data_IF_496373095810
#
_entry.id   IF_496373095810
#
_cell.length_a   1.000
_cell.length_b   1.000
_cell.length_c   1.000
_cell.angle_alpha   90.00
_cell.angle_beta   90.00
_cell.angle_gamma   90.00
#
_symmetry.space_group_name_H-M   'P 1'
#
loop_
_entity.id
_entity.type
_entity.pdbx_description
1 polymer ?
#
# COMPACT_ATOMS: atom_id res chain seq x y z
N UNK A 1 -11.84 15.47 -1.68
CA UNK A 1 -13.35 15.09 -1.19
C UNK A 1 -12.84 14.55 0.12
N UNK A 2 -14.12 14.53 0.64
CA UNK A 2 -14.45 13.07 1.73
C UNK A 2 -15.56 12.51 1.45
N UNK A 3 -15.15 11.55 1.04
CA UNK A 3 -16.57 10.13 0.76
C UNK A 3 -17.09 9.15 2.18
N UNK A 4 -17.81 9.68 2.60
CA UNK A 4 -18.04 8.90 4.04
C UNK A 4 -19.31 8.13 3.90
N UNK A 5 -18.78 6.41 4.11
CA UNK A 5 -19.77 5.37 4.61
C UNK A 5 -21.11 6.35 5.72
N UNK A 6 -22.33 6.25 6.02
CA UNK A 6 -22.90 6.53 6.83
C UNK A 6 -23.81 5.98 7.33
N UNK A 7 -23.35 4.81 6.17
CA UNK A 7 -24.71 4.04 6.31
C UNK A 7 -24.67 2.71 8.25
N UNK A 8 -26.13 1.86 8.35
CA UNK A 8 -25.76 1.66 9.69
C UNK A 8 -25.08 0.62 10.30
N UNK A 9 -24.42 -0.31 9.55
CA UNK A 9 -23.13 -1.23 9.75
C UNK A 9 -21.69 -0.13 10.41
N UNK A 10 -21.91 1.20 10.35
CA UNK A 10 -20.86 2.10 10.26
C UNK A 10 -20.69 2.83 12.29
N UNK A 11 -21.98 2.40 12.90
CA UNK A 11 -22.22 2.73 13.35
C UNK A 11 -21.55 2.29 14.43
N UNK A 12 -20.85 3.02 15.82
CA UNK A 12 -19.73 2.17 16.67
C UNK A 12 -18.54 2.96 16.66
N UNK A 13 -17.66 2.89 17.82
CA UNK A 13 -16.46 3.26 18.07
C UNK A 13 -14.84 3.29 17.13
N UNK A 14 -15.36 1.98 16.66
CA UNK A 14 -14.23 1.76 15.66
C UNK A 14 -14.41 1.77 14.08
N UNK A 15 -15.57 2.68 13.69
CA UNK A 15 -16.30 2.43 12.55
C UNK A 15 -16.39 4.25 12.46
N UNK A 16 -17.74 5.03 12.70
CA UNK A 16 -17.72 6.36 11.71
C UNK A 16 -17.24 6.91 13.02
N UNK A 17 -17.08 7.00 14.26
CA UNK A 17 -16.55 7.80 15.16
C UNK A 17 -14.95 8.01 15.34
N UNK A 18 -14.61 6.68 14.82
CA UNK A 18 -13.02 6.27 14.45
C UNK A 18 -12.85 7.53 12.99
N UNK A 19 -13.83 7.37 12.11
CA UNK A 19 -13.71 8.20 10.90
C UNK A 19 -13.49 9.58 11.38
N UNK A 20 -14.32 9.83 12.09
CA UNK A 20 -14.55 11.42 12.54
C UNK A 20 -13.67 11.86 13.10
N UNK A 21 -12.61 11.38 14.32
CA UNK A 21 -11.56 11.17 14.92
C UNK A 21 -10.31 11.49 13.78
N UNK A 22 -10.00 10.99 12.71
CA UNK A 22 -9.25 10.45 12.14
C UNK A 22 -9.31 11.62 10.53
N UNK A 23 -10.42 11.86 10.68
CA UNK A 23 -10.59 13.17 9.06
C UNK A 23 -10.48 14.53 10.04
N UNK A 24 -10.46 14.72 11.56
CA UNK A 24 -10.24 15.71 12.52
C UNK A 24 -8.87 16.19 12.48
N UNK A 25 -7.92 14.87 12.41
CA UNK A 25 -6.62 14.87 12.31
C UNK A 25 -6.10 15.23 11.18
N UNK A 26 -6.41 15.11 10.04
CA UNK A 26 -6.15 15.48 8.69
C UNK A 26 -6.46 16.94 8.74
N UNK A 27 -7.24 17.54 9.17
CA UNK A 27 -8.20 19.25 9.02
C UNK A 27 -7.46 20.09 9.48
N UNK A 28 -6.67 19.61 10.62
CA UNK A 28 -5.71 20.26 11.40
C UNK A 28 -4.37 20.34 10.53
N UNK A 29 -3.86 19.44 9.68
CA UNK A 29 -3.01 19.98 8.53
C UNK A 29 -3.62 20.42 7.62
N UNK A 30 -4.28 20.86 7.33
CA UNK A 30 -5.06 21.81 5.84
C UNK A 30 -4.23 23.36 5.84
N UNK A 31 -3.71 23.86 4.81
CA UNK A 31 -3.49 24.69 4.35
C UNK A 31 -4.67 25.74 4.04
N UNK A 32 -3.85 27.09 3.65
CA UNK A 32 -5.38 27.84 3.52
C UNK A 32 -5.90 27.88 2.14
N UNK A 33 -5.10 27.23 1.17
CA UNK A 33 -5.41 26.71 -0.34
C UNK A 33 -5.73 25.50 -0.45
N UNK A 34 -6.11 24.54 0.28
CA UNK A 34 -6.72 23.33 0.63
C UNK A 34 -7.93 23.60 0.04
N UNK A 35 -9.03 22.76 -0.32
CA UNK A 35 -10.46 22.81 -0.23
C UNK A 35 -10.89 21.42 0.06
N UNK A 36 -11.29 21.49 1.25
CA UNK A 36 -12.59 20.15 0.95
C UNK A 36 -14.05 20.57 1.30
N UNK A 37 -14.62 19.11 0.72
CA UNK A 37 -16.46 18.85 0.08
C UNK A 37 -16.38 17.54 1.00
N UNK A 38 -17.79 17.56 1.64
CA UNK A 38 -17.93 16.19 2.19
C UNK A 38 -18.89 15.32 1.46
N UNK A 39 -18.78 14.38 1.45
CA UNK A 39 -20.12 13.70 0.31
C UNK A 39 -20.43 12.54 1.48
N UNK A 40 -21.38 12.54 1.92
CA UNK A 40 -21.78 10.95 1.91
C UNK A 40 -22.45 10.05 1.87
N UNK A 41 -23.02 8.76 2.01
CA UNK A 41 -23.77 7.83 0.91
C UNK A 41 -24.32 7.20 2.03
N UNK A 42 -25.24 6.49 2.11
CA UNK A 42 -26.34 5.41 2.94
C UNK A 42 -27.44 5.10 2.22
N UNK A 43 -28.65 4.94 1.98
CA UNK A 43 -29.50 4.66 1.10
C UNK A 43 -29.64 5.54 -0.33
N UNK A 44 -29.33 6.54 0.08
CA UNK A 44 -28.64 7.39 -1.08
C UNK A 44 -27.18 8.54 -0.79
N UNK A 45 -26.64 9.18 -1.79
CA UNK A 45 -25.71 9.97 -1.96
C UNK A 45 -26.21 11.13 -1.83
N UNK A 46 -25.57 11.99 -0.93
CA UNK A 46 -25.57 13.26 -0.55
C UNK A 46 -24.35 14.44 -0.53
N UNK A 47 -24.36 15.82 -0.29
CA UNK A 47 -23.00 16.47 -0.23
C UNK A 47 -23.42 17.55 0.93
N UNK A 48 -22.86 16.66 1.99
CA UNK A 48 -23.16 17.62 3.48
C UNK A 48 -22.01 18.66 3.58
N UNK A 49 -21.38 18.89 3.36
CA UNK A 49 -20.38 20.09 2.94
C UNK A 49 -19.78 20.41 1.67
N UNK A 50 -20.34 21.17 1.20
CA UNK A 50 -20.05 22.27 -0.07
C UNK A 50 -18.50 22.22 -0.07
N UNK A 51 -17.30 22.83 -0.95
CA UNK A 51 -16.00 23.03 -1.43
C UNK A 51 -16.06 24.24 -0.09
N UNK A 52 -14.84 24.02 0.68
CA UNK A 52 -15.05 24.84 2.17
C UNK A 52 -13.03 24.81 2.43
N UNK A 53 -12.82 26.46 2.42
CA UNK A 53 -11.24 26.52 2.34
C UNK A 53 -10.59 25.61 3.60
N UNK A 54 -9.44 25.46 3.58
CA UNK A 54 -9.20 24.47 4.51
C UNK A 54 -8.58 26.02 6.09
N UNK A 55 -8.79 26.94 5.59
CA UNK A 55 -8.69 28.02 7.05
C UNK A 55 -9.65 27.87 7.70
N UNK A 56 -11.24 27.77 6.85
CA UNK A 56 -12.46 27.73 7.90
C UNK A 56 -12.77 25.71 8.39
N UNK A 57 -11.41 25.85 9.14
CA UNK A 57 -11.10 24.48 9.83
C UNK A 57 -12.73 24.24 10.60
N UNK A 58 -13.14 25.18 11.41
CA UNK A 58 -14.25 25.24 12.19
C UNK A 58 -15.36 24.60 11.37
N UNK A 59 -15.93 25.16 10.34
CA UNK A 59 -17.12 24.67 9.38
C UNK A 59 -16.61 23.24 9.60
N UNK A 60 -15.44 22.82 8.47
CA UNK A 60 -15.01 21.59 8.38
C UNK A 60 -15.55 20.64 9.64
N UNK A 61 -15.13 20.82 10.42
CA UNK A 61 -14.75 20.14 11.57
C UNK A 61 -16.83 19.82 12.40
N UNK A 62 -17.00 20.81 11.82
CA UNK A 62 -18.92 21.04 12.54
C UNK A 62 -19.49 19.99 11.91
N UNK A 63 -19.41 20.07 10.94
CA UNK A 63 -19.97 19.10 9.13
C UNK A 63 -19.24 17.48 9.74
N UNK A 64 -18.35 17.42 10.07
CA UNK A 64 -17.55 16.35 10.02
C UNK A 64 -18.27 15.53 11.59
N UNK A 65 -18.89 16.01 12.66
CA UNK A 65 -19.19 15.98 13.91
C UNK A 65 -20.75 15.94 13.71
N UNK A 66 -21.13 16.62 12.75
CA UNK A 66 -22.95 16.11 12.64
C UNK A 66 -23.04 15.00 11.34
N UNK A 67 -22.19 14.35 11.39
CA UNK A 67 -22.55 12.76 10.53
C UNK A 67 -23.06 12.16 11.58
N UNK A 68 -23.71 11.64 11.03
CA UNK A 68 -24.61 9.97 11.83
C UNK A 68 -24.51 8.67 10.82
N UNK A 69 -24.50 7.78 11.75
CA UNK A 69 -24.65 6.08 10.88
C UNK A 69 -26.37 5.94 10.85
N UNK A 70 -26.73 5.44 9.80
CA UNK A 70 -27.79 4.62 9.21
C UNK A 70 -28.28 4.15 7.78
N UNK A 71 -29.51 3.70 8.07
CA UNK A 71 -30.01 3.71 6.47
C UNK A 71 -29.09 2.37 5.93
N UNK A 72 -29.31 1.71 4.72
CA UNK A 72 -29.08 1.31 3.77
C UNK A 72 -27.42 1.57 3.06
N UNK A 73 -26.98 0.69 2.08
CA UNK A 73 -26.00 1.38 1.91
C UNK A 73 -26.03 1.59 0.04
N UNK A 74 -25.39 2.79 -0.48
CA UNK A 74 -25.59 2.62 -2.21
C UNK A 74 -24.36 3.54 -2.62
N UNK A 75 -23.26 2.62 -2.41
CA UNK A 75 -22.11 3.27 -2.61
C UNK A 75 -21.27 3.93 -4.12
N UNK A 76 -22.05 3.10 -5.33
CA UNK A 76 -22.30 3.53 -6.44
C UNK A 76 -22.38 4.78 -6.71
N UNK A 77 -23.50 5.55 -6.22
CA UNK A 77 -24.04 7.22 -6.66
C UNK A 77 -23.24 7.72 -5.21
N UNK A 78 -22.48 7.38 -4.20
CA UNK A 78 -21.60 7.89 -3.63
C UNK A 78 -20.46 8.81 -4.36
N UNK A 79 -19.77 7.48 -4.83
CA UNK A 79 -18.48 7.34 -5.85
C UNK A 79 -18.57 8.74 -7.16
N UNK A 80 -20.10 8.32 -7.43
CA UNK A 80 -20.56 8.87 -9.10
C UNK A 80 -20.60 10.71 -8.54
N UNK A 81 -21.12 11.03 -7.30
CA UNK A 81 -21.14 12.49 -6.86
C UNK A 81 -19.83 12.89 -6.59
N UNK A 82 -18.72 12.29 -5.34
CA UNK A 82 -17.68 12.54 -5.07
C UNK A 82 -16.63 13.02 -6.46
N UNK A 83 -16.76 12.20 -7.52
CA UNK A 83 -16.16 12.59 -8.78
C UNK A 83 -16.95 14.13 -9.35
N UNK A 84 -18.14 13.91 -9.57
CA UNK A 84 -18.35 15.14 -9.93
C UNK A 84 -18.35 16.79 -8.61
N UNK A 85 -18.28 16.33 -7.92
CA UNK A 85 -17.74 17.46 -7.04
C UNK A 85 -16.14 17.67 -6.81
N UNK A 86 -15.37 16.57 -6.78
CA UNK A 86 -14.09 16.62 -7.30
C UNK A 86 -13.37 17.15 -8.38
N UNK A 87 -14.12 17.11 -9.73
CA UNK A 87 -14.16 18.09 -10.82
C UNK A 87 -15.06 18.79 -11.21
N UNK A 88 -15.86 19.60 -10.25
CA UNK A 88 -16.21 21.43 -10.15
C UNK A 88 -15.50 21.89 -9.49
N UNK A 89 -14.36 21.41 -8.26
CA UNK A 89 -13.71 22.01 -7.77
C UNK A 89 -11.94 21.57 -7.59
N UNK A 90 -11.72 21.51 -9.11
CA UNK A 90 -10.89 20.88 -9.70
C UNK A 90 -9.89 21.88 -9.67
N UNK A 91 -8.18 21.54 -8.82
CA UNK A 91 -7.76 22.46 -8.98
C UNK A 91 -6.33 22.27 -9.53
N UNK A 92 -5.87 23.17 -10.90
CA UNK A 92 -4.59 22.83 -11.69
C UNK A 92 -3.66 22.72 -10.90
N UNK A 93 -2.46 21.60 -11.38
CA UNK A 93 -1.09 21.61 -10.13
C UNK A 93 -1.33 21.28 -8.99
N UNK A 94 -2.76 21.10 -8.45
CA UNK A 94 -2.89 20.63 -7.34
C UNK A 94 -3.21 18.80 -7.24
N UNK A 95 -3.12 18.32 -5.79
CA UNK A 95 -3.86 17.50 -5.75
C UNK A 95 -5.02 16.69 -5.32
N UNK A 96 -5.90 16.57 -6.60
CA UNK A 96 -7.22 16.27 -7.13
C UNK A 96 -7.51 15.18 -6.19
N UNK A 97 -7.98 14.52 -4.95
CA UNK A 97 -8.31 13.69 -4.63
C UNK A 97 -9.70 12.83 -3.53
N UNK A 98 -10.24 11.89 -3.92
CA UNK A 98 -11.27 11.66 -3.09
C UNK A 98 -11.03 10.88 -1.93
N UNK A 99 -10.79 11.02 -0.95
CA UNK A 99 -10.70 10.26 -0.02
C UNK A 99 -12.45 9.19 0.83
N UNK A 100 -11.87 8.13 0.66
CA UNK A 100 -12.98 7.06 0.76
C UNK A 100 -13.09 6.25 2.15
N UNK A 101 -14.15 6.46 3.12
CA UNK A 101 -14.02 5.87 4.41
C UNK A 101 -15.00 5.01 4.32
N UNK A 102 -14.78 3.62 4.78
CA UNK A 102 -16.10 2.70 5.01
C UNK A 102 -15.34 1.33 5.45
N UNK A 103 -16.03 0.54 5.92
CA UNK A 103 -15.87 -0.51 6.62
C UNK A 103 -16.04 -1.63 5.81
N UNK A 104 -15.60 -1.35 4.30
CA UNK A 104 -15.60 -2.56 3.19
C UNK A 104 -16.90 -3.19 2.84
N UNK A 105 -18.11 -3.16 3.45
CA UNK A 105 -19.55 -3.31 2.88
C UNK A 105 -19.67 -2.87 2.00
N UNK A 106 -18.77 -2.30 0.46
CA UNK A 106 -19.41 -1.46 -0.78
C UNK A 106 -20.72 -1.81 -1.03
N UNK A 107 -21.76 -2.02 -1.05
CA UNK A 107 -22.77 -2.11 -1.83
C UNK A 107 -22.82 -1.38 -3.12
N UNK A 108 -22.42 -1.59 -4.28
CA UNK A 108 -22.76 -1.25 -5.47
C UNK A 108 -23.84 -0.75 -6.36
N UNK A 109 -25.08 -1.28 -5.53
CA UNK A 109 -26.50 -0.97 -6.19
C UNK A 109 -26.82 -2.00 -7.44
N UNK A 110 -27.19 -0.88 -8.53
CA UNK A 110 -27.19 -1.78 -9.48
C UNK A 110 -26.50 -1.95 -10.28
N UNK A 111 -24.84 -2.13 -10.05
CA UNK A 111 -23.93 -1.88 -11.11
C UNK A 111 -23.01 -3.17 -10.65
N UNK A 112 -22.27 -3.65 -11.40
CA UNK A 112 -21.41 -5.00 -10.76
C UNK A 112 -19.87 -4.65 -10.48
N UNK A 113 -19.35 -5.19 -9.49
CA UNK A 113 -18.22 -4.63 -9.15
C UNK A 113 -17.26 -4.35 -10.03
N UNK A 114 -17.33 -5.02 -11.22
CA UNK A 114 -16.83 -4.75 -12.79
C UNK A 114 -16.70 -3.24 -12.97
N UNK A 115 -18.26 -3.34 -12.92
CA UNK A 115 -18.85 -1.36 -13.43
C UNK A 115 -18.16 -0.78 -12.41
N UNK A 116 -18.11 -0.95 -11.49
CA UNK A 116 -17.24 0.73 -10.95
C UNK A 116 -15.68 0.19 -10.96
N UNK A 117 -15.21 -0.61 -10.82
CA UNK A 117 -13.68 -0.38 -11.33
C UNK A 117 -13.28 -0.04 -12.52
N UNK A 118 -14.53 -0.22 -13.99
CA UNK A 118 -14.35 0.55 -15.06
C UNK A 118 -14.51 2.00 -14.81
N UNK A 119 -15.27 2.65 -14.02
CA UNK A 119 -16.08 3.58 -13.73
C UNK A 119 -14.81 4.34 -12.92
N UNK A 120 -14.01 3.79 -11.73
CA UNK A 120 -12.58 4.42 -11.43
C UNK A 120 -11.93 4.75 -12.22
N UNK A 121 -11.87 3.60 -12.84
CA UNK A 121 -10.45 3.49 -14.29
C UNK A 121 -10.56 4.94 -15.18
N UNK A 122 -11.86 5.59 -15.52
CA UNK A 122 -12.32 6.36 -16.34
C UNK A 122 -11.91 7.28 -16.11
N UNK A 123 -12.73 7.72 -14.55
CA UNK A 123 -12.75 8.91 -14.17
C UNK A 123 -11.43 9.27 -13.66
N UNK A 124 -10.30 8.73 -12.97
CA UNK A 124 -9.17 8.57 -12.86
C UNK A 124 -7.92 9.05 -13.51
N UNK A 125 -8.68 9.53 -14.99
CA UNK A 125 -8.13 10.20 -16.33
C UNK A 125 -8.70 11.56 -16.12
N UNK A 126 -9.28 11.93 -15.19
CA UNK A 126 -9.51 13.19 -15.18
C UNK A 126 -8.27 13.93 -14.10
N UNK A 127 -7.25 13.26 -13.46
CA UNK A 127 -6.56 13.79 -12.86
C UNK A 127 -7.30 13.63 -11.25
N UNK A 128 -8.49 12.73 -10.90
CA UNK A 128 -8.87 13.12 -9.70
C UNK A 128 -8.55 11.85 -9.00
N UNK A 129 -7.56 11.27 -7.97
CA UNK A 129 -6.81 10.04 -7.43
C UNK A 129 -8.12 9.88 -6.22
N UNK A 130 -8.31 8.33 -6.36
CA UNK A 130 -9.10 8.07 -5.04
C UNK A 130 -8.27 6.92 -4.28
N UNK A 131 -8.13 7.57 -2.48
CA UNK A 131 -7.87 6.66 -1.75
C UNK A 131 -8.65 6.16 -1.28
N UNK A 132 -8.31 5.15 -0.20
CA UNK A 132 -9.84 4.02 0.57
C UNK A 132 -9.11 3.79 1.86
N UNK A 133 -9.66 4.09 2.51
CA UNK A 133 -9.52 4.08 4.13
C UNK A 133 -9.99 3.04 4.29
N UNK A 134 -10.29 1.85 5.18
CA UNK A 134 -11.01 1.24 5.46
C UNK A 134 -11.05 1.22 6.99
N UNK A 135 -12.61 0.79 7.74
CA UNK A 135 -12.92 0.98 9.11
C UNK A 135 -13.25 -0.20 9.80
N UNK A 136 -13.13 -0.44 11.07
CA UNK A 136 -14.58 -1.87 11.31
C UNK A 136 -13.67 -3.04 11.37
N UNK A 137 -14.28 -3.61 12.35
CA UNK A 137 -13.38 -5.21 12.36
C UNK A 137 -14.64 -5.87 11.82
N UNK A 138 -14.37 -7.37 11.83
CA UNK A 138 -15.71 -8.61 11.31
C UNK A 138 -15.19 -8.57 9.51
N UNK A 139 -16.78 -8.26 9.67
CA UNK A 139 -16.62 -8.35 7.84
C UNK A 139 -16.17 -7.80 6.49
N UNK A 140 -14.68 -6.94 7.23
CA UNK A 140 -14.31 -6.48 6.46
C UNK A 140 -13.75 -6.90 4.81
N UNK A 141 -14.13 -6.28 3.76
CA UNK A 141 -13.39 -6.63 2.59
C UNK A 141 -11.99 -6.22 1.65
N UNK A 142 -11.40 -6.24 2.28
CA UNK A 142 -9.69 -5.75 2.05
C UNK A 142 -9.39 -5.86 0.81
N UNK A 143 -9.31 -7.19 0.51
CA UNK A 143 -9.11 -6.96 -1.29
C UNK A 143 -10.30 -6.31 -2.01
N UNK A 144 -11.66 -6.20 -1.77
CA UNK A 144 -11.98 -5.23 -2.58
C UNK A 144 -12.12 -3.76 -2.88
N UNK A 145 -11.53 -3.48 -1.27
CA UNK A 145 -10.85 -1.76 -1.46
C UNK A 145 -9.47 -1.75 -1.82
N UNK A 146 -8.74 -2.77 -1.99
CA UNK A 146 -7.60 -2.36 -2.07
C UNK A 146 -7.54 -2.06 -3.94
N UNK A 147 -8.42 -3.29 -4.57
CA UNK A 147 -8.43 -3.21 -6.28
C UNK A 147 -9.32 -1.57 -6.00
N UNK A 148 -10.42 -1.14 -5.81
CA UNK A 148 -10.75 0.28 -5.96
C UNK A 148 -9.65 1.16 -5.71
N UNK A 149 -8.98 1.26 -4.95
CA UNK A 149 -7.35 2.13 -4.85
C UNK A 149 -6.86 2.32 -6.01
N UNK A 150 -6.49 1.02 -6.14
CA UNK A 150 -5.69 0.84 -6.95
C UNK A 150 -5.75 1.40 -8.59
N UNK A 151 -6.97 0.62 -9.06
CA UNK A 151 -7.75 1.03 -9.83
C UNK A 151 -7.84 3.09 -10.53
N UNK A 152 -8.11 3.74 -8.57
CA UNK A 152 -8.03 5.46 -9.12
C UNK A 152 -6.85 5.81 -8.26
N UNK A 153 -5.95 4.99 -9.16
CA UNK A 153 -4.36 5.50 -8.71
C UNK A 153 -3.96 6.55 -7.23
N UNK A 154 -5.05 5.80 -6.00
CA UNK A 154 -4.68 6.28 -5.10
C UNK A 154 -3.90 4.99 -3.99
N UNK A 155 -4.29 5.38 -2.88
CA UNK A 155 -3.78 4.40 -1.67
C UNK A 155 -4.78 3.71 -0.66
N UNK A 156 -4.72 2.63 -0.03
CA UNK A 156 -5.59 2.04 1.09
C UNK A 156 -4.52 1.99 2.11
N UNK A 157 -5.54 1.94 2.99
CA UNK A 157 -5.00 1.71 4.39
C UNK A 157 -6.06 1.49 5.40
N UNK A 158 -5.94 0.18 6.50
CA UNK A 158 -6.73 0.02 7.06
C UNK A 158 -6.90 0.82 8.43
N UNK A 159 -7.28 1.32 8.81
CA UNK A 159 -7.17 1.95 10.22
C UNK A 159 -8.20 1.14 11.05
N UNK A 160 -7.00 1.06 12.13
CA UNK A 160 -7.82 0.42 13.62
C UNK A 160 -7.87 1.27 14.49
N UNK A 161 -7.30 2.55 14.54
CA UNK A 161 -7.00 3.06 15.83
C UNK A 161 -6.69 4.68 15.52
N UNK A 162 -6.66 5.52 16.50
CA UNK A 162 -6.25 6.92 15.91
C UNK A 162 -4.51 6.98 16.27
N UNK A 163 -3.57 5.59 16.23
CA UNK A 163 -2.18 6.32 15.62
C UNK A 163 -1.96 5.79 14.09
N UNK A 164 -2.86 4.75 14.25
CA UNK A 164 -2.66 4.36 12.94
C UNK A 164 -3.25 5.60 11.50
N UNK A 165 -4.75 6.14 12.10
CA UNK A 165 -4.97 7.10 12.08
C UNK A 165 -3.67 8.78 11.37
N UNK A 166 -3.24 8.46 12.59
CA UNK A 166 -2.25 9.74 12.56
C UNK A 166 -0.85 9.35 11.47
N UNK A 167 -0.37 8.30 11.69
CA UNK A 167 0.54 7.42 10.41
C UNK A 167 -0.08 7.64 9.14
N UNK A 168 -1.28 7.33 8.81
CA UNK A 168 -1.79 7.71 7.15
C UNK A 168 -1.86 8.82 6.86
N UNK A 169 -2.49 9.96 7.95
CA UNK A 169 -3.68 11.05 7.21
C UNK A 169 -2.65 12.16 7.85
N UNK A 170 -1.15 12.11 8.27
CA UNK A 170 -0.89 12.94 8.89
C UNK A 170 1.21 12.92 8.77
N UNK A 171 1.18 11.93 9.03
CA UNK A 171 2.34 11.05 8.59
C UNK A 171 2.93 10.67 7.06
N UNK A 172 1.66 9.83 6.57
CA UNK A 172 2.14 9.53 5.09
C UNK A 172 1.37 10.47 4.22
N UNK A 173 0.52 11.22 4.62
CA UNK A 173 -0.26 11.89 3.85
C UNK A 173 0.10 13.04 3.17
N UNK A 174 0.93 14.15 3.45
CA UNK A 174 2.21 15.14 2.71
C UNK A 174 3.03 14.50 1.71
N UNK A 175 3.11 13.06 1.49
CA UNK A 175 4.02 12.01 0.86
C UNK A 175 3.16 11.85 -0.54
N UNK A 176 1.60 11.18 0.06
CA UNK A 176 0.91 11.15 -0.97
C UNK A 176 0.48 12.38 -1.79
N UNK A 177 0.38 13.55 -1.50
CA UNK A 177 0.05 14.81 -2.06
C UNK A 177 1.12 15.42 -2.84
N UNK A 178 2.59 14.94 -2.73
CA UNK A 178 3.62 15.66 -3.50
C UNK A 178 4.07 14.56 -4.61
N UNK A 179 3.46 14.51 -5.64
CA UNK A 179 3.85 12.85 -6.26
C UNK A 179 5.65 13.54 -6.77
N UNK A 180 6.89 13.02 -6.39
CA UNK A 180 8.72 12.95 -6.99
C UNK A 180 8.44 12.51 -8.45
N UNK A 181 7.91 11.43 -8.22
CA UNK A 181 7.92 10.26 -9.39
C UNK A 181 6.93 9.42 -9.58
N UNK A 182 6.63 9.47 -11.10
CA UNK A 182 5.55 8.59 -11.91
C UNK A 182 6.02 7.20 -12.39
N UNK A 183 5.31 6.39 -12.61
CA UNK A 183 5.02 4.78 -12.91
C UNK A 183 6.71 4.27 -12.53
N UNK A 184 7.13 4.19 -11.42
CA UNK A 184 8.25 3.36 -10.76
C UNK A 184 8.15 2.71 -10.88
N UNK A 185 9.28 1.55 -11.64
CA UNK A 185 9.44 0.35 -11.99
C UNK A 185 10.50 -0.16 -11.49
N UNK A 186 10.66 -0.94 -10.50
CA UNK A 186 12.09 -1.23 -10.01
C UNK A 186 12.08 -2.66 -10.76
N UNK A 187 13.85 -3.04 -11.24
CA UNK A 187 13.92 -4.56 -11.76
C UNK A 187 15.48 -4.75 -10.92
N UNK A 188 15.24 -6.14 -10.49
CA UNK A 188 16.94 -6.37 -9.63
C UNK A 188 17.88 -7.46 -10.52
N UNK A 189 18.55 -7.39 -10.85
CA UNK A 189 18.66 -8.72 -11.50
C UNK A 189 20.30 -8.98 -10.88
N UNK A 190 20.23 -10.22 -10.71
CA UNK A 190 21.13 -11.19 -9.94
C UNK A 190 22.38 -11.79 -10.88
N UNK A 191 23.15 -11.88 -10.17
CA UNK A 191 24.25 -12.35 -11.06
C UNK A 191 24.52 -13.78 -10.85
N UNK A 192 24.68 -14.19 -11.72
CA UNK A 192 24.37 -15.58 -11.98
C UNK A 192 25.67 -16.58 -11.30
N UNK A 193 26.86 -16.33 -11.29
CA UNK A 193 28.13 -16.27 -11.28
C UNK A 193 28.02 -16.41 -9.74
N UNK A 194 27.14 -15.72 -9.06
CA UNK A 194 26.88 -15.22 -7.67
C UNK A 194 26.55 -16.22 -6.84
N UNK A 195 25.07 -15.88 -7.74
CA UNK A 195 23.80 -16.04 -7.42
C UNK A 195 23.09 -17.52 -8.06
N UNK A 196 22.69 -18.99 -7.19
CA UNK A 196 22.45 -19.83 -7.99
C UNK A 196 21.01 -19.57 -7.79
N UNK A 197 19.76 -18.87 -6.78
CA UNK A 197 18.31 -18.70 -6.87
C UNK A 197 18.34 -17.56 -6.16
N UNK A 198 17.32 -16.99 -6.33
CA UNK A 198 15.99 -15.98 -5.62
C UNK A 198 14.79 -15.93 -5.63
N UNK A 199 14.17 -15.06 -5.13
CA UNK A 199 12.79 -14.82 -4.59
C UNK A 199 12.68 -13.34 -4.07
N UNK A 200 11.75 -13.32 -4.20
CA UNK A 200 11.00 -12.14 -3.96
C UNK A 200 10.45 -11.93 -2.78
N UNK A 201 10.03 -11.65 -1.72
CA UNK A 201 8.90 -11.69 -0.36
C UNK A 201 7.87 -11.08 -0.57
N UNK A 202 7.02 -10.80 -0.64
CA UNK A 202 5.58 -9.98 -0.95
C UNK A 202 5.72 -9.72 -2.37
N UNK A 203 4.40 -8.61 -2.53
CA UNK A 203 4.81 -7.99 -3.78
C UNK A 203 4.10 -8.72 -4.79
N UNK A 204 3.44 -10.01 -4.59
CA UNK A 204 3.11 -10.82 -5.97
C UNK A 204 2.07 -10.29 -6.59
N UNK A 205 0.97 -9.20 -5.66
CA UNK A 205 0.07 -8.47 -6.71
C UNK A 205 0.91 -7.95 -7.64
N UNK A 206 1.80 -6.95 -7.35
CA UNK A 206 2.14 -6.21 -7.88
C UNK A 206 3.35 -6.38 -8.87
N UNK A 207 3.57 -7.58 -9.33
CA UNK A 207 4.72 -7.91 -10.40
C UNK A 207 4.46 -7.76 -11.24
N UNK A 208 5.64 -7.02 -11.83
CA UNK A 208 5.66 -6.77 -13.68
C UNK A 208 6.21 -8.18 -14.55
N UNK A 209 5.88 -8.28 -15.94
CA UNK A 209 6.13 -8.89 -16.84
C UNK A 209 7.91 -8.16 -17.27
N UNK A 210 8.71 -9.14 -17.61
CA UNK A 210 10.06 -8.32 -17.62
C UNK A 210 10.01 -7.50 -19.27
N UNK A 211 8.92 -7.48 -20.04
CA UNK A 211 8.78 -6.96 -21.04
C UNK A 211 7.89 -5.63 -21.09
N UNK A 212 7.37 -5.65 -19.71
CA UNK A 212 6.88 -4.43 -19.11
C UNK A 212 7.59 -3.20 -18.38
N UNK A 213 8.83 -3.67 -18.15
CA UNK A 213 9.75 -2.67 -17.45
C UNK A 213 10.58 -1.58 -18.61
N UNK A 214 10.89 -1.79 -19.67
CA UNK A 214 10.37 -1.01 -20.56
C UNK A 214 9.42 -0.35 -21.26
N UNK A 215 8.33 -1.01 -21.12
CA UNK A 215 7.40 -0.39 -21.40
C UNK A 215 6.53 1.24 -20.90
N UNK A 216 6.80 2.23 -21.51
CA UNK A 216 6.42 3.56 -20.68
C UNK A 216 4.54 3.70 -21.02
N UNK A 217 3.85 3.02 -22.09
CA UNK A 217 2.43 3.00 -21.69
C UNK A 217 2.07 1.65 -20.88
N UNK A 218 2.94 1.24 -19.95
CA UNK A 218 2.20 0.36 -18.83
C UNK A 218 2.71 1.27 -17.76
N UNK A 219 0.93 1.29 -17.14
CA UNK A 219 0.79 2.23 -15.78
C UNK A 219 1.33 1.49 -14.29
N UNK A 220 2.57 1.96 -13.74
CA UNK A 220 3.01 1.52 -12.39
C UNK A 220 2.50 2.29 -11.29
N UNK A 221 3.54 2.68 -10.21
CA UNK A 221 3.29 3.05 -9.30
C UNK A 221 4.01 4.28 -8.93
N UNK A 222 3.13 5.49 -8.31
CA UNK A 222 3.46 6.39 -7.89
C UNK A 222 4.27 6.68 -6.69
N UNK A 223 5.38 7.76 -6.76
CA UNK A 223 6.25 7.86 -5.28
C UNK A 223 6.05 9.02 -4.86
N UNK A 224 5.52 9.55 -3.23
CA UNK A 224 5.22 10.93 -2.97
C UNK A 224 6.10 11.44 -2.15
N UNK A 225 6.81 12.62 -1.87
CA UNK A 225 7.72 12.93 -1.04
C UNK A 225 8.02 12.48 -0.02
N UNK A 226 9.16 11.70 0.19
CA UNK A 226 9.10 11.41 1.53
C UNK A 226 8.73 10.22 1.69
N UNK A 227 7.96 9.34 0.69
CA UNK A 227 7.50 8.11 0.79
C UNK A 227 8.95 7.49 0.20
N UNK A 228 9.08 5.98 1.32
CA UNK A 228 10.01 4.84 1.10
C UNK A 228 9.41 3.59 0.95
N UNK A 229 10.29 2.55 -0.33
CA UNK A 229 9.72 1.18 -0.38
C UNK A 229 10.51 0.07 -0.43
N UNK A 230 10.35 -0.66 0.35
CA UNK A 230 11.06 -1.79 0.86
C UNK A 230 10.78 -3.03 -0.03
N UNK A 231 11.50 -4.30 -0.45
CA UNK A 231 11.87 -5.17 -1.10
C UNK A 231 12.54 -6.20 -0.64
N UNK A 232 12.34 -7.13 -0.27
CA UNK A 232 13.19 -7.89 0.49
C UNK A 232 12.85 -9.28 -0.43
N UNK A 233 14.29 -9.58 -0.80
CA UNK A 233 14.71 -10.74 -1.74
C UNK A 233 15.88 -12.06 -0.79
N UNK A 234 15.04 -13.37 -0.82
CA UNK A 234 16.17 -14.18 -0.21
C UNK A 234 17.06 -14.96 -1.19
N UNK A 235 17.92 -15.11 -1.40
CA UNK A 235 18.63 -15.34 -2.26
C UNK A 235 19.97 -16.42 -1.69
N UNK A 236 20.04 -17.56 -2.81
CA UNK A 236 20.71 -18.64 -2.82
C UNK A 236 22.10 -18.37 -3.30
N UNK A 237 23.27 -18.17 -2.65
CA UNK A 237 24.59 -18.12 -3.14
C UNK A 237 24.91 -19.45 -4.02
N UNK A 238 25.80 -19.24 -4.99
CA UNK A 238 26.26 -20.27 -5.80
C UNK A 238 27.18 -21.85 -4.98
N UNK A 239 26.78 -22.97 -4.88
CA UNK A 239 27.68 -23.72 -4.12
C UNK A 239 26.96 -23.93 -2.90
N UNK A 240 25.81 -23.36 -2.45
CA UNK A 240 25.34 -23.78 -1.44
C UNK A 240 23.93 -24.96 -1.96
N UNK A 241 24.36 -25.85 -1.25
CA UNK A 241 23.17 -26.90 -0.94
C UNK A 241 21.75 -26.44 -0.77
N UNK A 242 20.85 -26.81 -0.84
CA UNK A 242 18.88 -26.01 -0.39
C UNK A 242 18.43 -27.56 -0.96
N UNK A 243 17.29 -27.41 -0.39
CA UNK A 243 16.16 -28.17 -0.83
C UNK A 243 15.01 -27.58 -1.63
N UNK A 244 15.16 -26.01 -2.19
CA UNK A 244 14.22 -25.17 -2.57
C UNK A 244 14.43 -25.13 -4.00
N UNK A 245 15.69 -25.76 -4.89
CA UNK A 245 16.20 -25.71 -6.24
C UNK A 245 15.74 -27.42 -5.99
N UNK A 246 14.84 -27.57 -7.23
CA UNK A 246 14.88 -28.54 -6.84
C UNK A 246 15.58 -29.18 -8.41
N UNK A 247 16.16 -30.49 -9.16
CA UNK A 247 16.24 -30.65 -10.35
C UNK A 247 15.27 -30.76 -11.34
N UNK A 248 15.44 -30.11 -12.32
CA UNK A 248 14.54 -29.69 -13.29
C UNK A 248 15.32 -31.20 -14.57
N UNK A 249 14.30 -31.75 -14.60
CA UNK A 249 14.13 -33.10 -15.72
C UNK A 249 14.75 -32.57 -16.90
N UNK A 250 15.40 -33.23 -17.77
CA UNK A 250 15.54 -32.76 -19.40
C UNK A 250 14.33 -32.71 -20.37
N UNK A 251 14.63 -31.49 -20.58
CA UNK A 251 13.22 -31.33 -21.86
C UNK A 251 13.48 -31.96 -22.78
N UNK A 252 12.79 -32.74 -23.04
CA UNK A 252 11.82 -33.79 -24.47
C UNK A 252 12.54 -33.16 -25.92
N UNK A 253 12.24 -32.01 -26.04
CA UNK A 253 11.82 -31.09 -27.19
C UNK A 253 13.01 -30.07 -27.66
N UNK A 254 13.82 -30.27 -26.57
CA UNK A 254 14.60 -28.51 -25.98
C UNK A 254 16.02 -28.96 -25.12
N UNK A 255 17.17 -29.14 -26.00
CA UNK A 255 18.38 -28.96 -25.12
C UNK A 255 18.47 -27.82 -24.21
N UNK A 256 18.79 -27.83 -22.84
CA UNK A 256 19.05 -27.51 -21.94
C UNK A 256 20.60 -26.84 -22.78
N UNK A 257 20.58 -25.79 -23.13
CA UNK A 257 21.51 -25.11 -23.24
C UNK A 257 22.06 -24.73 -22.05
N UNK A 258 23.38 -25.29 -21.82
CA UNK A 258 24.38 -24.96 -20.60
C UNK A 258 24.84 -23.75 -20.43
N UNK A 259 23.61 -22.30 -19.92
CA UNK A 259 23.69 -21.58 -19.75
C UNK A 259 25.26 -21.25 -19.19
N UNK A 260 26.29 -21.33 -20.41
CA UNK A 260 27.82 -20.33 -19.77
C UNK A 260 27.47 -19.08 -19.19
N UNK A 261 27.53 -19.47 -18.14
CA UNK A 261 27.35 -17.91 -17.31
C UNK A 261 29.04 -17.51 -18.04
N UNK A 262 29.07 -17.08 -18.71
CA UNK A 262 30.30 -16.25 -19.18
C UNK A 262 30.71 -15.51 -18.13
N UNK A 263 32.04 -15.37 -16.94
CA UNK A 263 32.07 -14.48 -15.83
C UNK A 263 32.21 -13.00 -16.17
N UNK A 264 31.52 -12.11 -16.31
CA UNK A 264 31.78 -10.87 -16.73
C UNK A 264 32.67 -10.15 -16.29
N UNK A 265 33.45 -10.66 -15.40
CA UNK A 265 34.44 -10.07 -14.27
C UNK A 265 33.80 -9.58 -13.38
N UNK A 266 32.87 -9.05 -13.34
CA UNK A 266 32.33 -8.52 -12.46
C UNK A 266 31.88 -8.88 -10.92
N UNK A 267 32.25 -8.59 -9.23
CA UNK A 267 32.27 -8.81 -8.73
C UNK A 267 30.82 -8.61 -7.80
N UNK A 268 30.04 -7.94 -8.77
CA UNK A 268 28.44 -7.58 -8.48
C UNK A 268 28.04 -8.58 -7.77
N UNK A 269 26.85 -8.53 -6.71
CA UNK A 269 26.17 -9.60 -6.22
C UNK A 269 24.56 -9.32 -7.12
N UNK A 270 24.32 -8.38 -7.14
CA UNK A 270 23.03 -7.82 -8.11
C UNK A 270 23.31 -6.20 -8.79
N UNK A 271 22.15 -6.06 -9.50
CA UNK A 271 22.27 -4.79 -10.06
C UNK A 271 20.63 -4.26 -9.84
N UNK A 272 20.75 -3.34 -9.02
CA UNK A 272 19.21 -2.77 -8.70
C UNK A 272 19.13 -1.45 -10.21
N UNK A 273 18.16 -2.13 -11.02
CA UNK A 273 17.72 -0.96 -12.05
C UNK A 273 16.10 -0.23 -11.49
N UNK A 274 16.65 1.08 -11.59
CA UNK A 274 14.64 1.98 -11.20
C UNK A 274 14.35 2.76 -12.42
N UNK A 275 13.26 2.78 -13.12
CA UNK A 275 12.68 3.62 -14.10
C UNK A 275 11.25 4.50 -13.58
N UNK A 276 11.55 5.33 -13.87
CA UNK A 276 10.22 6.21 -13.28
C UNK A 276 10.28 7.82 -14.50
N UNK A 277 9.15 8.32 -14.16
CA UNK A 277 9.03 9.42 -14.79
C UNK A 277 8.74 10.50 -13.94
N UNK A 278 9.70 11.65 -14.43
CA UNK A 278 9.34 12.88 -13.68
C UNK A 278 7.89 13.24 -13.34
N UNK A 279 7.19 14.23 -12.59
CA UNK A 279 6.13 14.12 -12.66
C UNK A 279 5.38 14.87 -13.13
N UNK A 280 6.00 15.85 -14.77
CA UNK A 280 5.23 16.76 -15.33
C UNK A 280 6.10 16.15 -16.75
N UNK A 281 6.34 15.48 -16.66
CA UNK A 281 6.98 14.08 -18.20
C UNK A 281 6.63 12.52 -18.19
N UNK A 282 6.30 12.91 -19.88
CA UNK A 282 5.25 11.04 -20.21
C UNK A 282 6.61 10.07 -20.28
N UNK A 283 8.02 10.85 -20.84
CA UNK A 283 8.96 9.39 -20.97
C UNK A 283 9.94 9.61 -19.97
N UNK A 284 9.91 8.40 -19.49
CA UNK A 284 10.89 7.63 -18.28
C UNK A 284 12.31 7.69 -18.20
N UNK A 285 13.08 7.71 -17.18
CA UNK A 285 14.48 8.03 -17.09
C UNK A 285 14.75 6.78 -16.46
N UNK A 286 15.65 6.30 -16.61
CA UNK A 286 16.21 4.52 -15.89
C UNK A 286 17.55 5.24 -15.07
N UNK A 287 17.78 4.32 -14.11
CA UNK A 287 19.06 4.36 -13.26
C UNK A 287 19.42 3.13 -12.99
N UNK A 288 20.27 2.62 -12.69
CA UNK A 288 21.47 1.82 -11.89
C UNK A 288 22.22 1.92 -10.99
N UNK A 289 22.29 0.68 -9.85
CA UNK A 289 23.07 0.77 -9.08
C UNK A 289 23.86 -0.49 -8.58
N UNK A 290 24.81 -0.70 -9.33
CA UNK A 290 25.39 -2.43 -8.70
C UNK A 290 25.88 -2.44 -7.23
N UNK A 291 25.70 -3.56 -7.15
CA UNK A 291 25.78 -4.05 -5.60
C UNK A 291 26.96 -5.06 -5.03
N UNK A 292 28.06 -4.62 -4.51
CA UNK A 292 28.50 -5.64 -4.49
C UNK A 292 28.69 -5.79 -2.73
N UNK A 293 28.63 -7.69 -2.50
CA UNK A 293 28.59 -7.99 -1.39
C UNK A 293 29.69 -7.47 -0.65
N UNK A 294 30.17 -6.91 0.30
CA UNK A 294 31.11 -7.05 1.03
C UNK A 294 31.43 -7.60 1.96
N UNK A 295 30.44 -8.70 2.26
CA UNK A 295 30.56 -9.80 3.39
C UNK A 295 30.78 -9.09 4.68
N UNK A 296 30.07 -8.33 4.78
CA UNK A 296 30.26 -7.01 6.25
C UNK A 296 29.04 -7.65 7.29
N UNK A 297 29.28 -8.22 8.25
CA UNK A 297 28.29 -8.43 9.36
C UNK A 297 27.59 -7.33 9.90
N UNK A 298 27.66 -5.87 9.13
CA UNK A 298 27.08 -4.90 9.88
C UNK A 298 25.55 -4.75 9.61
N UNK A 299 24.63 -5.35 10.22
CA UNK A 299 23.02 -5.32 10.30
C UNK A 299 22.28 -4.24 10.37
N UNK A 300 21.84 -3.49 9.59
CA UNK A 300 21.24 -2.21 10.66
C UNK A 300 20.19 -2.35 11.34
N UNK A 301 19.85 -1.71 12.11
CA UNK A 301 18.44 -1.88 13.00
C UNK A 301 17.29 -1.80 12.12
N UNK A 302 17.12 -1.01 11.04
CA UNK A 302 16.20 -1.20 10.22
C UNK A 302 15.72 -2.04 9.35
N UNK A 303 17.37 -2.86 9.20
CA UNK A 303 17.09 -4.24 8.25
C UNK A 303 16.70 -5.03 8.91
N UNK A 304 16.97 -5.45 10.33
CA UNK A 304 16.46 -6.36 11.14
C UNK A 304 14.92 -6.11 11.56
N UNK A 305 14.33 -4.71 11.60
CA UNK A 305 13.00 -4.61 11.99
C UNK A 305 12.17 -5.07 10.68
N UNK A 306 12.38 -4.67 9.82
CA UNK A 306 12.20 -5.32 8.15
C UNK A 306 11.78 -6.39 8.03
N UNK A 307 12.97 -7.18 8.22
CA UNK A 307 13.50 -8.70 8.43
C UNK A 307 12.12 -9.53 9.01
N UNK A 308 11.97 -9.05 10.42
CA UNK A 308 10.63 -9.17 11.31
C UNK A 308 9.66 -8.83 10.63
N UNK A 309 9.66 -7.78 10.53
CA UNK A 309 7.91 -7.71 9.47
C UNK A 309 7.71 -8.83 7.76
N UNK A 310 8.38 -8.88 7.50
CA UNK A 310 8.62 -9.66 6.63
C UNK A 310 8.32 -11.57 6.37
N UNK A 311 9.08 -11.52 8.10
CA UNK A 311 8.91 -12.99 8.41
C UNK A 311 7.63 -13.02 8.77
N UNK A 312 7.07 -12.25 9.99
CA UNK A 312 5.66 -12.08 10.40
C UNK A 312 4.88 -11.94 9.26
N UNK A 313 4.75 -11.64 8.23
CA UNK A 313 3.84 -12.31 6.85
C UNK A 313 4.06 -13.36 6.11
N UNK A 314 5.28 -14.22 6.50
CA UNK A 314 5.61 -15.80 5.98
C UNK A 314 4.40 -16.30 7.03
N UNK A 315 4.76 -16.33 8.08
CA UNK A 315 3.88 -17.24 9.41
C UNK A 315 2.42 -16.84 8.91
N UNK A 316 1.70 -15.57 9.14
CA UNK A 316 0.69 -15.10 8.75
C UNK A 316 0.12 -15.85 7.07
N UNK A 317 0.41 -16.37 6.28
CA UNK A 317 0.04 -16.80 5.15
C UNK A 317 0.58 -18.49 5.20
N UNK A 318 0.97 -18.74 6.44
CA UNK A 318 1.73 -20.32 6.16
C UNK A 318 2.65 -20.93 4.68
N UNK A 319 3.30 -19.58 4.84
CA UNK A 319 4.32 -19.71 3.70
C UNK A 319 5.16 -21.30 3.53
N UNK A 320 5.07 -21.42 2.19
CA UNK A 320 5.98 -23.08 2.16
C UNK A 320 7.96 -22.70 2.33
N UNK A 321 7.93 -21.54 1.96
CA UNK A 321 9.17 -20.64 2.49
C UNK A 321 9.37 -20.11 3.93
N UNK A 322 8.32 -20.40 4.40
CA UNK A 322 8.47 -19.58 5.86
C UNK A 322 9.65 -20.29 6.89
N UNK A 323 10.21 -21.69 6.20
CA UNK A 323 11.86 -22.12 6.80
C UNK A 323 11.00 -22.80 8.69
N UNK A 324 12.49 -22.29 9.11
CA UNK A 324 12.35 -22.45 10.75
C UNK A 324 11.86 -20.94 11.19
N UNK A 325 10.89 -20.23 10.97
CA UNK A 325 10.19 -18.98 11.11
C UNK A 325 9.91 -19.66 12.30
N UNK A 326 9.75 -18.47 13.33
CA UNK A 326 8.54 -18.51 14.49
C UNK A 326 8.55 -17.09 15.30
N UNK A 327 7.33 -17.12 15.33
CA UNK A 327 6.88 -15.49 16.45
C UNK A 327 7.87 -15.36 17.15
N UNK A 328 8.48 -16.56 17.99
CA UNK A 328 9.61 -15.99 19.09
C UNK A 328 10.77 -15.36 18.47
N UNK A 329 11.52 -15.82 17.05
CA UNK A 329 12.21 -15.22 16.17
C UNK A 329 11.73 -13.81 15.51
N UNK A 330 10.73 -13.68 15.05
CA UNK A 330 10.27 -12.74 14.65
C UNK A 330 10.32 -11.29 16.10
N UNK A 331 9.73 -12.18 17.32
CA UNK A 331 9.95 -11.20 18.50
C UNK A 331 11.27 -10.33 18.79
N UNK A 332 12.19 -11.43 18.99
CA UNK A 332 13.69 -11.35 19.23
C UNK A 332 14.08 -10.56 18.05
N UNK A 333 13.80 -10.71 16.90
CA UNK A 333 14.79 -10.00 15.71
C UNK A 333 13.49 -8.45 15.71
N UNK A 334 12.63 -8.53 15.89
CA UNK A 334 11.91 -6.35 15.64
C UNK A 334 12.77 -6.05 17.49
N UNK A 335 12.82 -6.79 17.89
CA UNK A 335 13.67 -6.09 19.29
C UNK A 335 14.97 -5.65 19.34
N UNK A 336 15.41 -6.49 18.34
CA UNK A 336 17.34 -6.36 18.15
C UNK A 336 16.67 -4.52 16.94
N UNK A 337 16.06 -4.42 16.52
CA UNK A 337 15.62 -3.40 15.23
C UNK A 337 14.92 -2.14 16.11
N UNK A 338 14.29 -2.54 17.48
CA UNK A 338 13.74 -0.74 18.06
C UNK A 338 13.95 0.36 17.93
N UNK A 339 15.48 0.21 17.51
CA UNK A 339 16.21 1.56 17.31
C UNK A 339 15.31 3.08 18.47
N UNK A 340 15.16 4.01 17.51
CA UNK A 340 14.63 5.13 17.79
C UNK A 340 13.63 4.98 17.56
N UNK A 341 12.31 4.66 18.11
CA UNK A 341 10.85 4.72 17.95
C UNK A 341 10.42 5.31 18.96
N UNK A 342 10.00 6.72 18.28
CA UNK A 342 9.68 8.12 19.11
C UNK A 342 8.08 7.89 18.98
N UNK A 343 7.66 7.29 17.61
CA UNK A 343 6.09 7.02 17.26
C UNK A 343 5.60 5.90 18.09
N UNK A 344 6.41 4.99 18.33
CA UNK A 344 5.65 3.66 19.04
C UNK A 344 5.83 2.93 17.90
N UNK A 345 5.55 3.03 16.65
CA UNK A 345 5.15 1.96 15.99
C UNK A 345 5.78 0.56 15.69
N UNK A 346 7.04 0.79 16.15
CA UNK A 346 7.77 -0.90 16.30
C UNK A 346 7.26 -1.62 17.56
N UNK A 347 7.09 -0.83 18.53
CA UNK A 347 6.77 -1.45 20.06
C UNK A 347 5.12 -1.97 19.79
N UNK A 348 4.17 -1.18 18.29
CA UNK A 348 3.02 -1.71 18.30
C UNK A 348 3.32 -3.38 17.68
N UNK A 349 3.94 -3.60 16.68
CA UNK A 349 4.17 -4.38 15.95
C UNK A 349 4.50 -5.23 16.41
N UNK A 350 5.64 -5.26 17.61
CA UNK A 350 5.60 -6.18 18.51
C UNK A 350 4.72 -6.58 19.48
N UNK A 351 3.44 -5.96 19.84
CA UNK A 351 1.97 -6.21 20.79
C UNK A 351 1.50 -7.19 19.85
N UNK A 352 1.33 -6.59 18.36
CA UNK A 352 0.44 -7.69 17.17
C UNK A 352 0.97 -8.96 16.74
N UNK A 353 2.42 -8.97 16.82
CA UNK A 353 2.91 -10.17 16.77
C UNK A 353 2.74 -10.94 18.00
N UNK A 354 2.64 -10.61 19.56
CA UNK A 354 2.45 -11.54 20.75
C UNK A 354 1.45 -11.82 21.06
N UNK A 355 0.44 -10.98 20.79
CA UNK A 355 -1.33 -11.38 20.19
C UNK A 355 -1.44 -12.73 19.46
N UNK A 356 -1.06 -12.32 18.20
CA UNK A 356 -1.12 -13.61 17.50
C UNK A 356 -0.55 -14.63 17.63
N UNK A 357 0.77 -14.70 18.54
CA UNK A 357 1.18 -15.86 19.23
C UNK A 357 0.31 -16.50 20.30
N UNK A 358 -0.29 -15.65 20.87
CA UNK A 358 -1.60 -16.01 21.71
C UNK A 358 -2.48 -17.07 21.07
N UNK A 359 -3.48 -16.45 20.47
CA UNK A 359 -4.24 -16.68 19.38
C UNK A 359 -3.89 -18.41 18.70
N UNK A 360 -2.97 -18.29 18.22
CA UNK A 360 -2.31 -20.36 17.48
C UNK A 360 -2.34 -20.46 19.00
N UNK A 361 -1.69 -20.25 19.53
CA UNK A 361 -2.11 -21.61 21.16
C UNK A 361 -3.01 -21.99 21.41
N UNK A 362 -4.12 -21.30 20.96
CA UNK A 362 -5.68 -21.07 21.93
C UNK A 362 -6.00 -22.30 20.45
N UNK A 363 -6.07 -21.96 19.21
CA UNK A 363 -6.80 -22.68 18.13
C UNK A 363 -5.91 -24.41 18.51
N UNK A 364 -4.52 -24.50 18.90
CA UNK A 364 -3.93 -25.93 18.84
C UNK A 364 -5.16 -27.19 20.08
N UNK A 365 -5.32 -26.24 21.00
CA UNK A 365 -5.88 -26.79 22.08
C UNK A 365 -7.06 -27.03 22.24
#
# INVERSE_FOLDING_TARGET
>A
VFLIDVSGPMWGANRLDLVKSSLKLLVNNLRDKDKVAIVTYAGSAGVKLEATPGSDKQKIREAIDELTAGGSTAGGAGILLAYKIAKKNFISNGNNRIILCSDGDFNVGVSSAEGLEQLIEKERKSGVFLTVLGYGMGNYKDKKIQVLAEKGNGNHAYIDNLQEANRVLVGEFGATLHTVAKDVKLQVEFNPSQVQAYRLIGYESRLLKDEDFNNDAKDAGDMGAGHTVTAFYEVIPTGIKNEYVGKIDDLKYQKKEKVTVKPTGSNDLLTVKLRYKAPDKDVSKKMELPFVDNKGNNVSSDFRFASAVAMFGQLLRDSDFKGNASYDKVINLAKQGLNNDDKGYRREFIRLVEAAKGLERTNKN
#
